data_IF_093791273312
#
_entry.id   IF_093791273312
#
_cell.length_a   1.000
_cell.length_b   1.000
_cell.length_c   1.000
_cell.angle_alpha   90.00
_cell.angle_beta   90.00
_cell.angle_gamma   90.00
#
_symmetry.space_group_name_H-M   'P 1'
#
loop_
_entity.id
_entity.type
_entity.pdbx_description
1 polymer ?
#
# COMPACT_ATOMS: atom_id res chain seq x y z
N UNK A 1 18.41 8.51 29.08
CA UNK A 1 17.59 8.25 28.25
C UNK A 1 17.15 9.09 27.22
N UNK A 2 17.70 8.96 25.41
CA UNK A 2 17.67 9.11 24.72
C UNK A 2 16.57 9.19 24.04
N UNK A 3 15.94 9.74 22.44
CA UNK A 3 14.61 9.23 21.54
C UNK A 3 15.08 7.68 20.90
N UNK A 4 16.75 7.71 20.99
CA UNK A 4 16.70 6.68 19.86
C UNK A 4 17.16 5.17 20.62
N UNK A 5 17.11 5.40 21.82
CA UNK A 5 16.85 4.42 23.02
C UNK A 5 15.28 3.84 23.05
N UNK A 6 14.75 4.81 22.60
CA UNK A 6 12.90 4.80 23.11
C UNK A 6 12.38 4.18 21.90
N UNK A 7 12.57 4.52 20.68
CA UNK A 7 12.69 4.01 19.21
C UNK A 7 13.03 2.55 19.34
N UNK A 8 14.51 2.29 19.76
CA UNK A 8 14.71 1.38 19.67
C UNK A 8 13.95 0.26 20.08
N UNK A 9 13.78 0.50 21.78
CA UNK A 9 12.74 -0.62 22.68
C UNK A 9 11.68 -0.80 21.96
N UNK A 10 10.86 0.27 21.49
CA UNK A 10 9.18 -0.05 20.68
C UNK A 10 9.33 -1.04 19.35
N UNK A 11 10.91 -0.84 19.08
CA UNK A 11 10.84 -1.59 17.76
C UNK A 11 11.41 -2.79 18.28
N UNK A 12 11.79 -3.24 19.26
CA UNK A 12 12.27 -4.59 19.66
C UNK A 12 11.19 -5.41 20.52
N UNK A 13 10.48 -4.27 20.76
CA UNK A 13 9.17 -4.62 21.63
C UNK A 13 8.01 -5.48 20.67
N UNK A 14 8.52 -4.88 19.38
CA UNK A 14 7.06 -5.17 18.19
C UNK A 14 5.77 -4.29 18.51
N UNK A 15 6.28 -3.08 18.74
CA UNK A 15 5.36 -1.83 19.35
C UNK A 15 4.85 -1.55 17.78
N UNK A 16 3.32 -0.71 17.65
CA UNK A 16 3.29 -0.41 16.43
C UNK A 16 3.25 1.08 16.47
N UNK A 17 3.40 1.57 17.66
CA UNK A 17 3.23 3.13 17.75
C UNK A 17 4.18 3.23 18.93
N UNK A 18 4.90 4.43 19.51
CA UNK A 18 5.26 4.92 20.93
C UNK A 18 4.34 6.24 20.73
N UNK A 19 4.01 6.66 22.25
CA UNK A 19 3.26 7.56 22.70
C UNK A 19 3.91 8.42 23.30
N UNK A 20 4.82 9.65 23.31
CA UNK A 20 5.21 10.75 24.75
C UNK A 20 4.26 11.79 24.95
N UNK A 21 3.62 11.96 25.75
CA UNK A 21 3.25 13.23 26.29
C UNK A 21 4.05 13.57 27.99
N UNK A 22 3.92 14.69 28.16
CA UNK A 22 4.47 15.34 29.44
C UNK A 22 3.30 14.90 30.57
N UNK A 23 4.07 14.48 31.89
CA UNK A 23 3.34 13.57 32.68
C UNK A 23 2.78 12.18 32.72
N UNK A 24 3.53 11.80 31.86
CA UNK A 24 3.13 10.62 31.52
C UNK A 24 4.14 9.40 31.12
N UNK A 25 5.01 8.18 31.40
CA UNK A 25 5.88 7.88 31.01
C UNK A 25 5.48 7.33 29.51
N UNK A 26 6.45 7.07 28.76
CA UNK A 26 6.92 6.70 27.12
C UNK A 26 6.18 5.14 27.49
N UNK A 27 4.97 5.62 26.19
CA UNK A 27 3.98 4.49 26.32
C UNK A 27 4.10 3.76 24.33
N UNK A 28 4.14 2.01 24.64
CA UNK A 28 4.05 1.80 23.55
C UNK A 28 2.55 1.25 23.42
N UNK A 29 2.42 0.89 22.02
CA UNK A 29 1.19 0.12 21.31
C UNK A 29 1.78 -1.26 21.22
N UNK A 30 0.90 -2.25 22.17
CA UNK A 30 1.49 -3.43 21.39
C UNK A 30 -0.15 -4.03 21.06
N UNK A 31 -0.52 -4.88 19.81
CA UNK A 31 -1.36 -5.69 19.43
C UNK A 31 -2.58 -4.80 19.70
N UNK A 32 -2.32 -3.22 19.63
CA UNK A 32 -3.83 -2.39 19.67
C UNK A 32 -3.99 -1.78 20.77
N UNK A 33 -2.75 -2.11 22.43
CA UNK A 33 -3.15 -1.97 23.26
C UNK A 33 -1.79 -0.51 24.07
N UNK A 34 -2.35 0.05 24.80
CA UNK A 34 -1.48 1.04 25.09
C UNK A 34 -0.58 0.49 26.38
N UNK A 35 0.56 0.32 26.63
CA UNK A 35 1.49 -0.25 27.40
C UNK A 35 2.59 1.00 27.68
N UNK A 36 2.64 1.37 29.04
CA UNK A 36 3.57 1.90 30.08
C UNK A 36 4.87 1.43 29.45
N UNK A 37 5.98 1.80 29.17
CA UNK A 37 7.49 1.36 29.32
C UNK A 37 8.19 1.99 30.65
N UNK A 38 8.92 1.06 31.49
CA UNK A 38 9.31 1.01 32.84
C UNK A 38 10.41 2.31 33.29
N UNK A 39 9.60 3.38 32.22
CA UNK A 39 10.41 4.59 32.33
C UNK A 39 10.33 5.64 32.95
N UNK A 40 11.25 6.80 32.92
CA UNK A 40 10.50 7.46 34.30
C UNK A 40 9.12 8.19 33.58
N UNK A 41 8.55 9.38 34.18
CA UNK A 41 7.21 10.05 33.97
C UNK A 41 7.84 11.76 33.00
N UNK A 42 7.51 11.85 31.87
CA UNK A 42 8.60 12.85 30.93
C UNK A 42 7.86 13.77 31.27
N UNK A 43 9.00 15.26 31.69
CA UNK A 43 8.85 16.39 31.85
C UNK A 43 8.53 17.55 30.14
N UNK A 44 8.59 18.68 30.60
CA UNK A 44 8.59 19.60 29.58
C UNK A 44 9.93 19.71 29.07
N UNK A 45 10.65 20.01 29.82
CA UNK A 45 12.14 19.83 29.64
C UNK A 45 12.64 18.74 28.86
N UNK A 46 12.04 17.61 29.58
CA UNK A 46 12.48 16.25 28.83
C UNK A 46 12.27 15.59 27.69
N UNK A 47 10.95 16.49 27.46
CA UNK A 47 9.96 16.59 25.69
C UNK A 47 11.05 17.36 25.24
N UNK A 48 11.49 18.37 25.17
CA UNK A 48 12.01 19.55 24.53
C UNK A 48 13.20 19.00 24.06
N UNK A 49 14.35 17.99 24.72
CA UNK A 49 15.41 17.84 24.97
C UNK A 49 15.30 16.40 23.60
N UNK A 50 14.12 15.30 23.79
CA UNK A 50 13.90 14.66 22.97
C UNK A 50 13.59 14.76 21.88
N UNK A 51 12.68 16.01 21.57
CA UNK A 51 12.17 16.56 20.14
C UNK A 51 12.79 16.83 19.20
N UNK A 52 13.70 17.79 20.15
CA UNK A 52 14.42 18.76 19.05
C UNK A 52 16.16 17.95 18.62
N UNK A 53 16.23 16.73 19.54
CA UNK A 53 17.24 15.94 19.17
C UNK A 53 17.33 15.22 17.86
N UNK A 54 15.80 14.89 17.42
CA UNK A 54 15.37 14.08 15.90
C UNK A 54 14.87 15.57 14.68
N UNK A 55 15.22 16.86 15.19
CA UNK A 55 14.82 17.72 13.95
C UNK A 55 16.22 18.38 13.53
N UNK A 56 16.24 18.52 12.80
CA UNK A 56 16.97 20.03 12.02
C UNK A 56 16.68 21.42 12.22
N UNK A 57 17.61 22.57 12.23
CA UNK A 57 17.01 23.78 13.10
C UNK A 57 15.74 24.53 12.38
N UNK A 58 15.68 24.21 10.96
CA UNK A 58 14.49 24.93 9.55
C UNK A 58 13.27 23.98 10.42
N UNK A 59 12.93 22.87 10.87
CA UNK A 59 12.16 22.01 11.18
C UNK A 59 11.87 22.39 12.45
N UNK A 60 12.56 22.64 13.34
CA UNK A 60 12.12 23.50 14.76
C UNK A 60 11.98 24.80 14.74
N UNK A 61 12.24 25.60 14.10
CA UNK A 61 11.37 27.01 13.79
C UNK A 61 10.32 26.85 13.24
N UNK A 62 10.14 26.05 12.20
CA UNK A 62 8.57 25.41 11.84
C UNK A 62 7.54 24.90 12.84
N UNK A 63 8.39 23.67 13.04
CA UNK A 63 7.23 23.04 14.44
C UNK A 63 6.69 24.26 15.55
N UNK A 64 7.93 25.03 15.73
CA UNK A 64 7.81 25.83 17.20
C UNK A 64 7.00 27.11 16.42
N UNK A 65 6.78 27.34 15.15
CA UNK A 65 5.52 28.69 14.65
C UNK A 65 4.20 27.77 13.85
N UNK A 66 4.52 26.90 13.63
CA UNK A 66 2.97 26.20 12.96
C UNK A 66 2.29 25.09 14.35
N UNK A 67 3.07 24.76 15.04
CA UNK A 67 2.76 23.38 16.13
C UNK A 67 2.35 22.00 15.79
N UNK A 68 2.65 21.98 14.80
CA UNK A 68 2.55 20.61 14.58
C UNK A 68 3.16 20.78 13.12
N UNK A 69 4.01 18.96 13.26
CA UNK A 69 4.96 18.72 12.12
C UNK A 69 5.28 17.33 12.27
N UNK A 70 4.68 16.67 10.70
CA UNK A 70 4.87 15.36 10.32
C UNK A 70 6.86 15.19 10.02
N UNK A 71 7.28 14.30 10.69
CA UNK A 71 8.94 13.98 9.92
C UNK A 71 8.84 11.99 9.69
N UNK A 72 10.46 11.87 9.07
CA UNK A 72 10.55 10.43 9.09
C UNK A 72 11.57 10.75 9.96
N UNK A 73 12.26 9.93 10.76
CA UNK A 73 13.03 9.23 11.60
C UNK A 73 13.81 8.01 11.15
N UNK A 74 15.37 7.76 11.19
CA UNK A 74 15.96 6.46 10.65
C UNK A 74 16.83 6.12 12.14
N UNK A 75 16.78 5.11 12.21
CA UNK A 75 17.89 4.21 13.34
C UNK A 75 18.90 3.80 12.70
N UNK A 76 19.96 4.09 12.93
CA UNK A 76 21.57 3.04 12.49
C UNK A 76 21.40 1.70 12.18
N UNK A 77 20.33 1.04 12.49
CA UNK A 77 20.15 -0.13 12.16
C UNK A 77 19.40 -0.32 10.84
N UNK A 78 18.62 0.41 10.34
CA UNK A 78 17.50 1.37 9.44
C UNK A 78 16.02 0.92 9.68
N UNK A 79 16.23 0.53 10.94
CA UNK A 79 14.78 0.83 11.26
C UNK A 79 14.35 2.51 11.18
N UNK A 80 12.80 2.30 10.93
CA UNK A 80 12.37 3.73 10.25
C UNK A 80 10.85 4.32 11.22
N UNK A 81 10.84 5.40 11.95
CA UNK A 81 9.90 6.02 12.11
C UNK A 81 9.01 7.04 11.18
N UNK A 82 8.13 7.13 11.44
CA UNK A 82 7.36 8.18 11.07
C UNK A 82 6.89 8.76 12.17
N UNK A 83 7.28 10.45 12.59
CA UNK A 83 6.89 10.69 13.73
C UNK A 83 5.72 12.21 13.29
N UNK A 84 4.94 12.43 14.46
CA UNK A 84 4.30 13.58 14.53
C UNK A 84 4.24 14.26 15.61
N UNK A 85 4.50 15.36 15.81
CA UNK A 85 5.01 16.19 16.57
C UNK A 85 3.62 16.96 16.56
N UNK A 86 3.56 18.05 17.86
CA UNK A 86 2.19 18.46 18.48
C UNK A 86 2.40 18.90 19.72
N UNK A 87 1.30 19.92 19.87
CA UNK A 87 1.64 20.58 21.18
C UNK A 87 0.28 20.21 21.62
N UNK A 88 0.31 19.82 23.36
CA UNK A 88 -1.08 19.60 24.20
C UNK A 88 -1.22 20.41 25.33
N UNK A 89 -1.74 21.46 25.58
CA UNK A 89 -1.68 22.21 26.48
C UNK A 89 -0.64 23.34 27.30
N UNK A 90 0.04 23.69 25.53
CA UNK A 90 1.59 24.05 25.75
C UNK A 90 2.35 23.57 25.86
N UNK A 91 2.37 22.35 26.41
CA UNK A 91 3.24 20.76 26.30
C UNK A 91 3.82 20.22 24.46
N UNK A 92 5.10 20.00 24.37
CA UNK A 92 5.51 19.59 23.39
C UNK A 92 4.62 17.54 22.87
N UNK A 93 4.46 17.52 22.19
CA UNK A 93 4.22 15.78 22.26
C UNK A 93 4.58 14.94 21.06
N UNK A 94 4.95 13.83 21.31
CA UNK A 94 5.82 12.98 19.78
C UNK A 94 4.64 11.54 19.68
N UNK A 95 4.19 11.40 18.87
CA UNK A 95 3.76 10.21 18.11
C UNK A 95 4.57 9.30 17.21
N UNK A 96 5.35 8.62 17.66
CA UNK A 96 6.21 7.56 16.34
C UNK A 96 5.72 6.33 16.18
N UNK A 97 5.03 6.28 14.74
CA UNK A 97 4.99 5.27 14.37
C UNK A 97 6.12 4.13 13.68
N UNK A 98 6.56 3.25 13.85
CA UNK A 98 7.48 2.31 13.97
C UNK A 98 6.76 1.78 12.04
N UNK A 99 7.76 1.92 11.22
CA UNK A 99 7.76 1.91 9.30
C UNK A 99 8.60 0.48 9.56
N UNK A 100 7.67 -0.78 8.93
CA UNK A 100 8.87 -1.73 8.40
C UNK A 100 9.01 -1.62 7.83
N UNK A 101 10.39 -2.68 8.43
CA UNK A 101 12.15 -2.75 6.77
C UNK A 101 11.75 -4.01 6.56
N UNK A 102 11.30 -5.07 6.87
CA UNK A 102 11.38 -6.31 5.87
C UNK A 102 10.08 -6.07 5.46
N UNK A 103 10.24 -5.96 3.86
CA UNK A 103 9.20 -6.34 2.81
C UNK A 103 9.21 -7.81 3.07
N UNK A 104 7.98 -8.85 3.12
CA UNK A 104 8.02 -10.07 2.44
C UNK A 104 7.70 -10.24 1.35
N UNK A 105 8.15 -11.86 1.28
CA UNK A 105 8.12 -12.47 -0.17
C UNK A 105 6.57 -12.69 -0.89
N UNK A 106 5.97 -12.70 -1.73
CA UNK A 106 5.06 -12.96 -2.57
C UNK A 106 4.74 -14.21 -1.85
N UNK A 107 5.27 -15.52 -1.25
CA UNK A 107 4.88 -16.64 -0.92
C UNK A 107 4.19 -16.22 1.06
N UNK A 108 5.15 -15.50 1.21
CA UNK A 108 4.51 -15.63 2.91
C UNK A 108 3.29 -14.42 3.01
N UNK A 109 2.92 -13.73 2.44
CA UNK A 109 1.65 -13.29 2.01
C UNK A 109 0.21 -14.58 1.38
N UNK A 110 0.99 -15.44 0.74
CA UNK A 110 -0.11 -16.50 0.36
C UNK A 110 -0.27 -15.59 -1.22
N UNK A 111 0.42 -15.17 -1.85
CA UNK A 111 0.05 -14.79 -3.00
C UNK A 111 0.58 -16.07 -4.41
N UNK A 112 -0.51 -16.25 -5.26
CA UNK A 112 -0.57 -16.97 -6.14
C UNK A 112 0.07 -17.23 -7.44
N UNK A 113 0.78 -18.26 -8.04
CA UNK A 113 1.81 -18.36 -8.65
C UNK A 113 2.04 -17.17 -9.95
N UNK A 114 0.14 -17.08 -10.07
CA UNK A 114 0.04 -16.47 -11.46
C UNK A 114 0.30 -14.64 -10.72
N UNK A 115 0.18 -14.53 -9.68
CA UNK A 115 1.22 -12.78 -9.70
C UNK A 115 2.67 -13.01 -9.82
N UNK A 116 3.27 -13.84 -10.05
CA UNK A 116 4.66 -13.56 -9.64
C UNK A 116 5.02 -13.45 -11.80
N UNK A 117 3.95 -14.10 -12.21
CA UNK A 117 3.99 -13.69 -13.46
C UNK A 117 3.41 -12.21 -13.85
N UNK A 118 3.17 -11.63 -13.43
CA UNK A 118 2.63 -9.86 -13.53
C UNK A 118 3.69 -9.19 -13.33
N UNK A 119 5.23 -9.86 -12.37
CA UNK A 119 6.28 -8.83 -12.00
C UNK A 119 6.89 -9.31 -12.84
N UNK A 120 7.14 -10.21 -13.93
CA UNK A 120 7.94 -10.51 -15.06
C UNK A 120 7.38 -9.73 -16.07
N UNK A 121 6.10 -9.51 -16.45
CA UNK A 121 5.70 -8.66 -17.91
C UNK A 121 6.95 -7.27 -17.82
N UNK A 122 7.14 -7.42 -19.17
CA UNK A 122 7.64 -6.01 -19.82
C UNK A 122 6.87 -4.37 -19.66
N UNK A 123 5.29 -4.79 -19.74
CA UNK A 123 4.57 -3.61 -19.73
C UNK A 123 2.84 -4.02 -19.41
N UNK A 124 2.59 -2.94 -19.06
CA UNK A 124 1.02 -3.11 -18.84
C UNK A 124 1.31 -2.41 -17.47
N UNK A 125 -0.81 -2.29 -17.55
CA UNK A 125 -1.31 -2.25 -15.77
C UNK A 125 -1.54 -2.88 -14.95
N UNK A 126 -0.70 -3.55 -13.65
CA UNK A 126 -1.02 -4.49 -12.71
C UNK A 126 -2.18 -3.27 -11.06
N UNK A 127 -2.95 -3.65 -11.08
CA UNK A 127 -4.02 -2.99 -10.10
C UNK A 127 -3.93 -3.95 -8.56
N UNK A 128 -3.43 -3.32 -7.72
CA UNK A 128 -4.13 -3.64 -6.05
C UNK A 128 -4.86 -3.09 -5.33
N UNK A 129 -6.33 -3.55 -5.44
CA UNK A 129 -7.30 -2.62 -4.96
C UNK A 129 -7.92 -2.96 -3.38
N UNK A 130 -8.65 -2.12 -3.05
CA UNK A 130 -9.50 -2.60 -1.69
C UNK A 130 -9.29 -1.38 -0.61
N UNK A 131 -9.89 -1.26 0.22
CA UNK A 131 -9.89 -0.43 1.80
C UNK A 131 -8.66 -0.06 1.87
N UNK A 132 -8.86 0.91 2.75
CA UNK A 132 -7.47 1.39 3.56
C UNK A 132 -7.45 0.05 4.49
N UNK A 133 -5.91 -0.12 5.08
CA UNK A 133 -5.33 -0.78 6.15
C UNK A 133 -5.88 -2.60 5.28
N UNK A 134 -6.04 -2.77 4.10
CA UNK A 134 -6.43 -4.11 3.66
C UNK A 134 -4.76 -5.21 2.84
N UNK A 135 -3.95 -4.17 2.81
CA UNK A 135 -2.57 -4.88 2.72
C UNK A 135 -1.92 -4.41 1.16
N UNK A 136 -2.86 -3.57 0.71
CA UNK A 136 -2.31 -3.11 -0.70
C UNK A 136 -0.97 -2.79 -0.75
N UNK A 137 -0.36 -2.13 -0.03
CA UNK A 137 0.77 -1.42 0.04
C UNK A 137 2.13 -2.75 0.26
N UNK A 138 1.60 -3.54 0.98
CA UNK A 138 2.59 -4.56 1.47
C UNK A 138 2.66 -5.51 0.23
N UNK A 139 1.73 -5.70 -0.53
CA UNK A 139 1.74 -6.63 -1.93
C UNK A 139 2.46 -5.85 -3.03
N UNK A 140 2.40 -4.97 -3.42
CA UNK A 140 2.86 -3.90 -4.46
C UNK A 140 4.23 -4.06 -3.64
N UNK A 141 4.69 -3.83 -2.35
CA UNK A 141 6.15 -3.69 -1.82
C UNK A 141 6.25 -4.99 -2.10
N UNK A 142 6.06 -6.21 -2.18
CA UNK A 142 6.20 -7.66 -2.19
C UNK A 142 6.45 -7.84 -3.92
N UNK A 143 5.54 -7.33 -4.41
CA UNK A 143 6.12 -7.64 -5.96
C UNK A 143 7.26 -6.67 -6.43
N UNK A 144 7.20 -5.32 -5.99
CA UNK A 144 8.77 -4.44 -6.13
C UNK A 144 9.79 -5.26 -5.78
N UNK A 145 9.56 -6.12 -4.82
CA UNK A 145 10.99 -6.62 -4.28
C UNK A 145 11.61 -7.76 -4.95
N UNK A 146 10.09 -8.47 -5.52
CA UNK A 146 10.35 -9.59 -6.45
C UNK A 146 11.16 -9.22 -7.79
N UNK A 147 10.31 -8.19 -8.70
CA UNK A 147 11.48 -7.12 -9.75
C UNK A 147 12.71 -7.27 -9.18
N UNK A 148 12.92 -6.23 -8.16
CA UNK A 148 14.32 -6.06 -7.84
C UNK A 148 16.07 -7.28 -8.14
N UNK A 149 14.88 -8.10 -7.34
CA UNK A 149 15.69 -9.75 -7.05
C UNK A 149 16.00 -10.13 -8.51
N UNK A 150 15.22 -10.55 -9.11
CA UNK A 150 14.93 -10.84 -10.44
C UNK A 150 15.66 -10.30 -11.74
N UNK A 151 14.94 -8.61 -11.29
CA UNK A 151 15.93 -8.34 -12.87
C UNK A 151 16.54 -6.61 -12.74
N UNK A 152 17.34 -6.87 -13.77
CA UNK A 152 18.18 -5.10 -13.62
C UNK A 152 17.26 -4.26 -14.48
N UNK A 153 16.48 -3.44 -14.01
CA UNK A 153 15.59 -2.26 -14.30
C UNK A 153 15.97 -0.87 -13.66
N UNK A 154 15.18 -0.06 -14.22
CA UNK A 154 15.11 1.23 -12.88
C UNK A 154 13.45 1.20 -12.86
N UNK A 155 13.36 1.41 -11.32
CA UNK A 155 12.33 1.40 -10.71
C UNK A 155 11.95 2.60 -10.03
N UNK A 156 10.73 3.39 -10.59
CA UNK A 156 10.27 4.69 -10.04
C UNK A 156 9.28 4.56 -9.37
N UNK A 157 9.32 4.85 -8.09
CA UNK A 157 7.99 4.99 -7.23
C UNK A 157 7.44 6.14 -6.58
N UNK A 158 5.96 6.45 -6.70
CA UNK A 158 4.97 7.64 -6.15
C UNK A 158 4.54 7.21 -5.18
N UNK A 159 4.41 7.86 -3.57
CA UNK A 159 3.96 7.33 -2.62
C UNK A 159 3.37 8.76 -1.47
N UNK A 160 2.42 8.61 -0.76
CA UNK A 160 2.24 9.34 -0.31
C UNK A 160 1.15 8.77 1.40
N UNK A 161 2.30 8.33 2.37
CA UNK A 161 4.26 7.98 2.38
C UNK A 161 4.50 7.15 1.69
N UNK A 162 6.07 7.15 2.00
CA UNK A 162 6.67 5.87 1.81
C UNK A 162 6.49 4.90 3.08
N UNK A 163 6.04 3.83 2.36
CA UNK A 163 5.61 2.83 3.54
C UNK A 163 6.21 1.91 3.89
N UNK A 164 7.49 1.32 2.77
CA UNK A 164 8.13 0.46 2.70
C UNK A 164 9.60 0.96 2.30
N UNK A 165 10.93 0.81 2.39
CA UNK A 165 12.18 1.19 2.31
C UNK A 165 12.70 -0.28 0.98
N UNK A 166 12.71 0.15 -0.12
CA UNK A 166 13.59 -0.70 -0.70
C UNK A 166 14.89 -0.47 -0.35
N UNK A 167 15.79 -1.56 -0.39
CA UNK A 167 17.00 -1.34 -0.46
C UNK A 167 17.68 -2.07 -2.30
N UNK A 168 18.10 -1.44 -2.97
CA UNK A 168 19.20 -1.49 -4.35
C UNK A 168 19.48 -3.06 -4.33
N UNK A 169 19.18 -3.81 -5.11
CA UNK A 169 19.61 -4.99 -5.34
C UNK A 169 19.96 -5.06 -7.26
N UNK A 170 19.54 -5.69 -7.83
CA UNK A 170 20.10 -6.31 -9.10
C UNK A 170 19.37 -4.78 -10.32
N UNK A 171 18.15 -4.54 -9.04
CA UNK A 171 17.60 -3.07 -9.86
C UNK A 171 17.92 -1.70 -9.03
N UNK A 172 18.10 -0.56 -9.93
CA UNK A 172 17.84 0.54 -9.44
C UNK A 172 16.39 1.14 -8.89
N UNK A 173 16.16 1.82 -7.48
CA UNK A 173 15.39 2.03 -7.00
C UNK A 173 14.90 3.52 -6.46
N UNK A 174 14.00 4.13 -7.11
CA UNK A 174 14.00 5.76 -6.79
C UNK A 174 12.87 6.19 -5.79
N UNK A 175 12.51 6.01 -5.03
CA UNK A 175 11.29 6.43 -4.70
C UNK A 175 10.78 7.95 -3.78
N UNK A 176 9.83 8.57 -4.45
CA UNK A 176 9.77 9.61 -4.15
C UNK A 176 8.23 9.69 -3.38
N UNK A 177 8.42 10.99 -2.46
CA UNK A 177 7.30 11.37 -1.53
C UNK A 177 6.74 12.46 -1.73
N UNK A 178 4.93 12.52 -2.01
CA UNK A 178 4.47 13.77 -2.06
C UNK A 178 4.82 14.43 -0.75
N UNK A 179 4.53 15.71 -1.21
CA UNK A 179 5.06 17.23 -0.33
C UNK A 179 6.50 17.06 0.36
N UNK A 180 7.79 15.88 0.01
CA UNK A 180 8.68 16.42 0.18
C UNK A 180 9.64 16.16 -1.60
N UNK A 181 9.66 15.09 -1.99
CA UNK A 181 10.15 14.70 -3.28
C UNK A 181 9.62 15.28 -4.41
N UNK A 182 7.69 15.47 -4.30
CA UNK A 182 7.06 15.75 -5.24
C UNK A 182 5.98 16.39 -5.26
N UNK A 183 5.60 17.22 -5.27
CA UNK A 183 4.59 18.36 -4.97
C UNK A 183 2.75 17.97 -5.31
N UNK A 184 2.95 16.78 -6.83
CA UNK A 184 1.45 16.37 -6.32
C UNK A 184 1.88 14.76 -7.34
N UNK A 185 1.18 13.88 -7.22
CA UNK A 185 1.21 13.01 -7.78
C UNK A 185 1.21 12.84 -9.82
N UNK A 186 0.20 13.32 -10.54
CA UNK A 186 0.61 13.95 -11.81
C UNK A 186 1.92 14.52 -12.18
N UNK A 187 2.34 16.35 -11.38
CA UNK A 187 3.80 16.12 -11.80
C UNK A 187 4.54 15.27 -11.90
N UNK A 188 4.63 14.12 -10.43
CA UNK A 188 5.66 13.16 -10.24
C UNK A 188 5.52 12.35 -11.67
N UNK A 189 4.54 12.21 -11.91
CA UNK A 189 4.34 10.88 -13.32
C UNK A 189 4.62 11.75 -14.50
N UNK A 190 4.48 13.08 -14.78
CA UNK A 190 4.92 13.09 -16.02
C UNK A 190 6.67 14.10 -16.29
N UNK A 191 7.10 14.00 -14.61
CA UNK A 191 8.15 13.60 -14.74
C UNK A 191 9.13 12.89 -15.10
N UNK A 192 8.66 11.46 -14.33
CA UNK A 192 9.06 10.02 -14.51
C UNK A 192 9.52 9.16 -16.14
N UNK A 193 8.79 10.36 -16.93
CA UNK A 193 8.76 10.39 -18.44
C UNK A 193 9.99 10.26 -19.05
N UNK A 194 10.72 11.48 -18.43
CA UNK A 194 12.62 11.62 -18.56
C UNK A 194 13.30 10.97 -17.82
N UNK A 195 12.96 9.90 -16.70
CA UNK A 195 13.78 9.85 -16.17
C UNK A 195 14.31 7.91 -16.54
N UNK A 196 14.01 7.47 -17.72
CA UNK A 196 14.13 6.38 -17.98
C UNK A 196 13.72 4.71 -17.54
N UNK A 197 12.04 4.81 -17.22
CA UNK A 197 11.78 4.08 -16.75
C UNK A 197 11.72 2.63 -16.92
N UNK A 198 11.44 2.02 -16.37
CA UNK A 198 10.95 0.34 -16.69
C UNK A 198 9.56 0.08 -16.40
N UNK A 199 9.62 0.18 -14.76
CA UNK A 199 8.79 0.21 -13.94
C UNK A 199 8.38 0.75 -12.77
N UNK A 200 6.99 1.24 -12.99
CA UNK A 200 6.21 2.57 -12.28
C UNK A 200 5.35 2.35 -11.14
N UNK A 201 5.29 2.24 -9.60
CA UNK A 201 4.52 2.08 -8.79
C UNK A 201 3.76 3.39 -8.37
N UNK A 202 2.83 3.79 -8.63
CA UNK A 202 1.91 4.60 -8.11
C UNK A 202 0.78 4.48 -7.05
N UNK A 203 1.20 5.01 -5.85
CA UNK A 203 1.25 4.57 -4.65
C UNK A 203 -0.95 4.75 -4.69
N UNK A 204 -1.02 5.68 -5.17
CA UNK A 204 -2.46 5.53 -5.22
C UNK A 204 -2.90 6.59 -6.59
N UNK A 205 -4.14 6.28 -7.43
CA UNK A 205 -4.93 6.71 -8.15
C UNK A 205 -5.72 7.63 -8.00
N UNK A 206 -6.14 8.80 -7.91
CA UNK A 206 -7.10 9.63 -7.16
C UNK A 206 -7.46 10.33 -7.92
N UNK A 207 -7.45 11.43 -8.80
CA UNK A 207 -7.21 12.13 -9.86
C UNK A 207 -7.61 11.56 -11.16
N UNK A 208 -8.03 12.49 -11.72
CA UNK A 208 -8.15 12.43 -13.60
C UNK A 208 -6.56 12.62 -14.21
N UNK A 209 -6.43 12.98 -13.72
CA UNK A 209 -4.61 13.62 -14.72
C UNK A 209 -3.76 12.56 -14.24
N UNK A 210 -4.08 11.78 -12.85
CA UNK A 210 -2.66 10.67 -12.41
C UNK A 210 -3.68 9.49 -12.94
N UNK A 211 -4.73 9.19 -13.19
CA UNK A 211 -5.06 8.19 -13.73
C UNK A 211 -5.07 7.94 -15.61
N UNK A 212 -5.37 8.72 -16.06
CA UNK A 212 -4.95 9.36 -17.41
C UNK A 212 -3.35 9.30 -17.79
N UNK A 213 -2.33 9.69 -16.83
CA UNK A 213 -1.00 9.54 -17.03
C UNK A 213 -0.99 8.11 -16.87
N UNK A 214 -1.12 7.49 -15.83
CA UNK A 214 -0.79 6.44 -15.29
C UNK A 214 -0.92 5.23 -16.95
N UNK A 215 -2.75 5.00 -16.94
CA UNK A 215 -2.69 4.79 -18.41
C UNK A 215 -2.01 4.88 -19.80
N UNK A 216 -1.51 5.75 -20.06
CA UNK A 216 -0.46 6.54 -21.06
C UNK A 216 0.55 5.71 -20.89
N UNK A 217 1.17 5.68 -19.73
CA UNK A 217 2.40 5.55 -19.17
C UNK A 217 2.21 3.36 -19.48
N UNK A 218 1.45 2.75 -18.95
CA UNK A 218 1.08 1.23 -18.99
C UNK A 218 0.96 0.92 -20.85
N UNK A 219 0.09 1.95 -21.33
CA UNK A 219 0.70 1.42 -23.00
C UNK A 219 1.63 1.73 -23.55
N UNK A 220 2.57 2.92 -23.25
CA UNK A 220 3.90 3.09 -23.83
C UNK A 220 4.73 2.62 -23.46
N UNK A 221 4.49 1.30 -23.04
CA UNK A 221 6.11 -0.27 -22.60
C UNK A 221 6.34 0.38 -21.86
N UNK A 222 5.63 0.60 -20.75
CA UNK A 222 6.35 0.28 -18.79
C UNK A 222 5.31 -0.69 -18.19
N UNK A 223 6.02 -1.39 -17.27
CA UNK A 223 4.70 -1.94 -16.05
C UNK A 223 4.60 -0.77 -15.18
N UNK A 224 3.66 -0.93 -14.98
CA UNK A 224 2.62 0.65 -13.88
C UNK A 224 1.86 -0.79 -13.23
N UNK A 225 2.30 -0.75 -11.81
CA UNK A 225 1.72 -0.76 -10.71
C UNK A 225 0.88 -0.27 -9.53
N UNK A 226 -0.36 0.07 -9.69
CA UNK A 226 -1.15 0.94 -8.82
C UNK A 226 -2.12 0.54 -7.53
N UNK A 227 -2.57 2.00 -7.37
CA UNK A 227 -3.14 1.34 -6.08
C UNK A 227 -4.81 1.79 -6.45
N UNK A 228 -6.07 1.35 -6.21
CA UNK A 228 -7.40 2.12 -5.81
C UNK A 228 -8.02 1.41 -4.74
N UNK A 229 -9.22 2.36 -3.80
CA UNK A 229 -9.90 1.89 -3.29
C UNK A 229 -11.27 1.18 -3.42
N UNK A 230 -11.20 0.43 -4.93
CA UNK A 230 -12.43 -0.07 -5.31
C UNK A 230 -12.50 -1.77 -3.80
N UNK A 231 -13.67 -2.02 -4.25
CA UNK A 231 -13.72 -3.67 -3.81
C UNK A 231 -13.71 -5.08 -4.43
N UNK A 232 -13.95 -4.83 -5.74
CA UNK A 232 -13.71 -5.43 -6.90
C UNK A 232 -13.42 -5.04 -8.17
N UNK A 233 -13.23 -6.41 -8.80
CA UNK A 233 -12.26 -5.76 -10.12
C UNK A 233 -13.23 -4.98 -11.10
N UNK A 234 -14.46 -5.24 -11.05
CA UNK A 234 -15.27 -5.20 -12.05
C UNK A 234 -15.86 -3.35 -11.74
N UNK A 235 -15.90 -3.18 -10.33
CA UNK A 235 -15.63 -1.96 -9.89
C UNK A 235 -14.45 -0.53 -10.13
N UNK A 236 -13.37 -1.86 -10.18
CA UNK A 236 -12.22 -0.51 -10.88
C UNK A 236 -12.00 -0.13 -11.98
N UNK A 237 -12.47 -0.86 -12.50
CA UNK A 237 -12.82 -1.10 -14.29
C UNK A 237 -13.90 0.36 -14.18
N UNK A 238 -14.90 0.23 -13.46
CA UNK A 238 -16.08 1.45 -13.39
C UNK A 238 -15.57 2.91 -13.09
N UNK A 239 -14.71 2.66 -11.73
CA UNK A 239 -14.48 3.52 -11.17
C UNK A 239 -12.77 4.62 -12.19
N UNK A 240 -12.47 3.81 -12.86
CA UNK A 240 -11.05 4.05 -13.72
C UNK A 240 -12.04 4.74 -14.90
N UNK A 241 -12.57 4.51 -15.32
CA UNK A 241 -13.55 5.09 -16.43
C UNK A 241 -14.26 6.11 -16.57
N UNK A 242 -15.46 6.42 -14.83
CA UNK A 242 -16.30 7.03 -14.50
C UNK A 242 -15.41 8.31 -14.28
N UNK A 243 -14.12 8.53 -13.90
CA UNK A 243 -13.58 9.69 -13.66
C UNK A 243 -13.30 10.29 -14.46
N UNK A 244 -13.90 9.83 -16.10
CA UNK A 244 -13.58 10.59 -17.43
C UNK A 244 -15.15 11.24 -17.82
N UNK A 245 -15.13 12.57 -18.27
CA UNK A 245 -16.04 13.58 -19.29
C UNK A 245 -16.62 12.28 -19.96
N UNK A 246 -17.90 11.97 -20.41
CA UNK A 246 -18.19 11.14 -21.43
C UNK A 246 -17.75 10.86 -22.48
N UNK A 247 -16.98 12.35 -23.18
CA UNK A 247 -16.41 12.08 -24.61
C UNK A 247 -15.33 11.78 -24.94
N UNK A 248 -14.39 11.42 -23.14
CA UNK A 248 -13.46 10.67 -23.18
C UNK A 248 -13.50 9.38 -22.72
N UNK A 249 -14.81 8.56 -22.24
CA UNK A 249 -14.94 7.71 -21.51
C UNK A 249 -14.61 6.62 -22.93
N UNK A 250 -14.67 6.54 -24.08
CA UNK A 250 -14.77 5.78 -25.20
C UNK A 250 -13.37 5.27 -25.33
N UNK A 251 -12.46 6.45 -25.38
CA UNK A 251 -11.21 6.08 -25.48
C UNK A 251 -10.29 5.36 -24.50
N UNK A 252 -11.03 5.53 -22.79
CA UNK A 252 -10.12 4.85 -21.73
C UNK A 252 -10.26 3.78 -21.55
N UNK A 253 -11.86 3.42 -22.09
CA UNK A 253 -12.24 2.02 -22.23
C UNK A 253 -11.37 1.14 -23.01
N UNK A 254 -11.12 1.54 -24.37
CA UNK A 254 -9.99 1.08 -25.59
C UNK A 254 -8.55 0.93 -24.54
N UNK A 255 -7.99 2.52 -24.31
CA UNK A 255 -6.85 2.15 -23.63
C UNK A 255 -7.05 1.39 -22.65
N UNK A 256 -7.40 1.23 -21.57
CA UNK A 256 -7.76 -0.07 -20.57
C UNK A 256 -7.84 -1.56 -21.04
N UNK A 257 -8.65 -1.38 -22.11
CA UNK A 257 -8.67 -3.35 -22.88
C UNK A 257 -7.68 -3.48 -22.89
N UNK A 258 -6.66 -2.90 -23.75
CA UNK A 258 -5.26 -2.89 -24.12
C UNK A 258 -4.14 -2.91 -23.52
N UNK A 259 -4.44 -2.28 -21.73
CA UNK A 259 -2.86 -2.25 -21.31
C UNK A 259 -3.09 -3.08 -19.84
N UNK A 260 -4.43 -3.03 -19.49
CA UNK A 260 -4.54 -3.93 -18.26
C UNK A 260 -4.06 -5.35 -18.67
N UNK A 261 -3.55 -5.24 -17.18
CA UNK A 261 -3.11 -7.11 -17.07
C UNK A 261 -4.06 -7.97 -16.52
N UNK A 262 -4.22 -6.74 -14.97
CA UNK A 262 -4.54 -7.68 -14.24
C UNK A 262 -5.12 -6.60 -13.24
N UNK A 263 -6.40 -7.53 -12.43
CA UNK A 263 -6.76 -6.42 -11.18
C UNK A 263 -6.49 -7.42 -9.67
N UNK A 264 -6.50 -7.62 -8.47
CA UNK A 264 -6.19 -7.97 -7.58
C UNK A 264 -6.83 -7.19 -6.51
N UNK A 265 -7.74 -7.77 -6.11
CA UNK A 265 -8.88 -6.74 -5.28
C UNK A 265 -8.94 -7.88 -3.75
N UNK A 266 -8.57 -7.21 -2.13
CA UNK A 266 -8.01 -7.47 -0.97
C UNK A 266 -8.93 -7.14 -0.20
N UNK A 267 -9.01 -7.97 1.23
CA UNK A 267 -9.65 -7.58 2.16
C UNK A 267 -9.11 -8.67 3.54
N UNK A 268 -8.65 -7.86 4.30
CA UNK A 268 -8.05 -8.47 5.56
C UNK A 268 -9.28 -8.98 6.48
N UNK A 269 -9.19 -10.20 6.61
CA UNK A 269 -10.24 -11.14 7.18
C UNK A 269 -9.36 -11.78 9.06
N UNK A 270 -10.12 -11.86 9.99
CA UNK A 270 -9.30 -12.12 11.13
C UNK A 270 -9.06 -13.68 11.11
N UNK A 271 -7.86 -14.11 11.45
CA UNK A 271 -7.57 -15.49 11.56
C UNK A 271 -8.11 -16.08 12.28
N UNK A 272 -8.37 -17.89 12.33
CA UNK A 272 -8.35 -18.59 13.63
C UNK A 272 -6.57 -18.62 13.99
N UNK A 273 -6.88 -18.52 15.28
CA UNK A 273 -5.34 -18.57 16.10
C UNK A 273 -4.96 -17.07 16.66
N UNK A 274 -5.82 -16.26 15.67
CA UNK A 274 -5.16 -14.41 15.84
C UNK A 274 -4.36 -14.42 14.45
N UNK A 275 -4.38 -12.81 14.65
CA UNK A 275 -3.58 -12.12 13.21
C UNK A 275 -5.15 -12.25 12.39
N UNK A 276 -4.24 -12.03 11.06
CA UNK A 276 -5.08 -11.00 9.76
C UNK A 276 -4.87 -12.04 9.08
N UNK A 277 -5.81 -12.74 7.65
CA UNK A 277 -5.18 -13.33 6.56
C UNK A 277 -6.44 -12.41 5.43
N UNK A 278 -5.08 -12.14 3.91
CA UNK A 278 -6.16 -11.29 3.00
C UNK A 278 -6.64 -12.50 2.03
N UNK A 279 -7.91 -12.12 1.79
CA UNK A 279 -8.92 -12.90 0.49
C UNK A 279 -8.30 -11.88 -0.64
N UNK A 280 -8.80 -12.35 -1.65
CA UNK A 280 -8.40 -11.91 -2.72
C UNK A 280 -9.18 -12.41 -3.93
N UNK A 281 -9.75 -11.49 -4.44
CA UNK A 281 -10.20 -11.44 -6.17
C UNK A 281 -9.11 -11.21 -7.04
N UNK A 282 -8.99 -11.83 -8.01
CA UNK A 282 -8.01 -12.09 -9.18
C UNK A 282 -8.48 -12.23 -10.53
N UNK A 283 -8.67 -10.83 -11.23
CA UNK A 283 -8.84 -10.71 -12.30
C UNK A 283 -7.45 -10.41 -13.28
N UNK A 284 -7.88 -11.41 -14.39
CA UNK A 284 -6.51 -11.44 -15.24
C UNK A 284 -7.28 -11.08 -17.01
N UNK A 285 -6.69 -10.21 -17.68
CA UNK A 285 -7.28 -9.59 -18.53
C UNK A 285 -6.82 -10.54 -20.04
N UNK A 286 -8.00 -11.55 -20.28
CA UNK A 286 -7.38 -12.10 -21.29
C UNK A 286 -8.38 -11.69 -22.38
N UNK A 287 -8.60 -12.33 -23.33
CA UNK A 287 -9.48 -11.54 -24.78
C UNK A 287 -11.12 -11.23 -24.44
N UNK A 288 -11.46 -12.58 -23.64
CA UNK A 288 -12.96 -12.37 -22.99
C UNK A 288 -13.60 -10.89 -21.91
N UNK A 289 -12.79 -10.86 -21.69
CA UNK A 289 -12.20 -9.60 -20.45
C UNK A 289 -11.96 -8.53 -20.94
N UNK A 290 -10.96 -8.21 -21.97
CA UNK A 290 -10.69 -7.14 -22.81
C UNK A 290 -11.73 -6.92 -23.73
N UNK A 291 -12.20 -7.71 -24.54
CA UNK A 291 -14.07 -7.87 -25.39
C UNK A 291 -14.77 -6.79 -24.40
N UNK A 292 -15.10 -7.32 -22.97
CA UNK A 292 -16.11 -6.84 -22.28
C UNK A 292 -15.58 -5.43 -21.90
N UNK A 293 -14.69 -4.91 -21.08
CA UNK A 293 -14.49 -3.54 -21.26
C UNK A 293 -14.69 -2.78 -22.42
N UNK A 294 -14.30 -3.12 -23.47
CA UNK A 294 -13.92 -2.69 -24.67
C UNK A 294 -15.70 -1.82 -24.90
N UNK A 295 -16.46 -3.10 -25.00
CA UNK A 295 -18.22 -2.96 -24.90
C UNK A 295 -18.96 -2.33 -23.89
N UNK A 296 -18.28 -2.25 -23.04
CA UNK A 296 -19.14 -1.66 -21.57
C UNK A 296 -20.13 -2.58 -20.72
N UNK A 297 -19.39 -4.00 -20.94
CA UNK A 297 -20.17 -5.09 -20.36
C UNK A 297 -19.45 -5.46 -19.28
N UNK A 298 -19.16 -4.55 -18.24
CA UNK A 298 -18.78 -4.84 -17.00
C UNK A 298 -19.19 -5.77 -16.14
N UNK A 299 -20.49 -5.94 -16.40
CA UNK A 299 -21.28 -6.80 -15.43
C UNK A 299 -20.87 -7.81 -15.49
N UNK A 300 -20.68 -8.56 -16.62
CA UNK A 300 -20.78 -9.64 -17.07
C UNK A 300 -19.02 -10.33 -16.68
N UNK A 301 -18.13 -9.33 -16.44
CA UNK A 301 -16.98 -9.74 -15.55
C UNK A 301 -16.46 -10.92 -14.58
N UNK A 302 -17.61 -10.64 -13.45
CA UNK A 302 -17.68 -11.57 -12.29
C UNK A 302 -18.13 -13.27 -13.09
N UNK A 303 -19.11 -13.26 -14.34
CA UNK A 303 -18.89 -14.58 -14.41
C UNK A 303 -17.59 -15.28 -15.23
N UNK A 304 -16.86 -14.12 -15.73
CA UNK A 304 -15.64 -14.55 -16.73
C UNK A 304 -14.51 -15.07 -15.30
N UNK A 305 -14.61 -14.53 -14.40
CA UNK A 305 -13.44 -14.47 -13.27
C UNK A 305 -14.08 -16.10 -12.73
N UNK A 306 -15.39 -16.42 -12.37
CA UNK A 306 -15.58 -17.30 -12.16
C UNK A 306 -15.71 -18.91 -12.68
N UNK A 307 -15.45 -18.20 -14.09
CA UNK A 307 -15.09 -19.95 -14.74
C UNK A 307 -13.70 -19.62 -15.20
N UNK A 308 -13.25 -18.51 -15.20
CA UNK A 308 -11.67 -18.51 -15.71
C UNK A 308 -10.67 -19.32 -14.43
N UNK A 309 -10.89 -20.15 -13.67
CA UNK A 309 -10.17 -20.71 -12.49
C UNK A 309 -8.77 -21.26 -13.09
N UNK A 310 -8.62 -22.03 -14.42
CA UNK A 310 -7.57 -22.63 -15.06
C UNK A 310 -6.35 -21.28 -15.45
N UNK A 311 -7.05 -20.21 -15.68
CA UNK A 311 -5.76 -19.10 -16.16
C UNK A 311 -5.50 -18.31 -14.87
N UNK A 312 -5.95 -19.02 -13.54
CA UNK A 312 -5.23 -18.72 -12.30
C UNK A 312 -6.60 -17.53 -11.91
N UNK A 313 -7.85 -16.73 -12.46
CA UNK A 313 -8.52 -16.01 -11.94
C UNK A 313 -9.56 -16.89 -10.94
N UNK A 314 -9.77 -15.85 -10.02
CA UNK A 314 -10.52 -16.23 -8.58
C UNK A 314 -11.55 -15.05 -8.17
N UNK A 315 -12.30 -15.47 -8.10
CA UNK A 315 -13.53 -14.52 -7.06
C UNK A 315 -13.43 -14.34 -5.83
N UNK A 316 -13.72 -13.07 -5.09
CA UNK A 316 -13.88 -13.13 -3.51
C UNK A 316 -13.91 -14.39 -2.75
N UNK A 317 -15.62 -14.73 -3.45
CA UNK A 317 -16.16 -15.33 -2.54
C UNK A 317 -15.69 -17.07 -2.98
N UNK A 318 -14.74 -17.72 -4.15
CA UNK A 318 -14.31 -18.74 -4.08
C UNK A 318 -12.84 -18.73 -3.20
N UNK A 319 -12.59 -17.46 -3.01
CA UNK A 319 -10.88 -17.66 -1.99
C UNK A 319 -11.46 -17.70 -0.43
N UNK A 320 -12.20 -16.77 -0.20
CA UNK A 320 -13.15 -16.99 1.07
C UNK A 320 -13.19 -18.49 1.27
N UNK A 321 -14.22 -19.48 0.77
CA UNK A 321 -14.54 -20.43 0.67
C UNK A 321 -13.07 -21.18 0.90
N UNK A 322 -12.46 -21.44 0.21
CA UNK A 322 -10.97 -22.17 0.45
C UNK A 322 -10.12 -22.04 1.12
N UNK A 323 -10.26 -20.29 2.60
CA UNK A 323 -9.16 -20.18 3.27
C UNK A 323 -10.63 -20.75 4.50
N UNK A 324 -11.92 -21.07 4.44
CA UNK A 324 -12.44 -22.14 5.36
C UNK A 324 -12.17 -23.79 5.22
N UNK A 325 -12.11 -24.00 4.10
CA UNK A 325 -11.45 -25.13 3.83
C UNK A 325 -10.46 -25.47 4.47
N UNK A 326 -9.33 -25.05 4.60
CA UNK A 326 -7.70 -24.61 4.86
C UNK A 326 -7.88 -24.54 6.62
N UNK A 327 -9.21 -24.17 6.85
CA UNK A 327 -9.23 -24.17 8.25
C UNK A 327 -8.63 -22.77 8.56
N UNK A 328 -8.20 -21.89 7.92
CA UNK A 328 -7.29 -20.52 8.28
C UNK A 328 -8.58 -19.39 8.41
N UNK A 329 -9.71 -19.39 8.58
CA UNK A 329 -10.99 -18.60 9.08
C UNK A 329 -11.84 -19.36 9.59
N UNK A 330 -12.80 -18.72 10.55
CA UNK A 330 -13.90 -19.28 10.67
C UNK A 330 -15.25 -19.64 9.78
N UNK A 331 -16.15 -20.35 9.54
CA UNK A 331 -17.37 -20.17 8.93
C UNK A 331 -18.01 -19.04 9.44
N UNK A 332 -17.91 -18.80 10.41
CA UNK A 332 -18.69 -17.59 10.97
C UNK A 332 -18.10 -15.61 10.21
N UNK A 333 -16.71 -16.17 10.24
CA UNK A 333 -16.30 -14.62 9.37
C UNK A 333 -16.41 -15.27 8.32
N UNK A 334 -16.40 -16.38 7.57
CA UNK A 334 -16.46 -16.39 6.02
C UNK A 334 -17.92 -15.64 5.71
N UNK A 335 -18.83 -16.09 6.33
CA UNK A 335 -20.51 -15.88 6.28
C UNK A 335 -20.88 -14.57 6.32
N UNK A 336 -19.84 -13.83 7.07
CA UNK A 336 -19.59 -11.87 7.63
C UNK A 336 -19.43 -11.05 5.97
N UNK A 337 -18.48 -11.95 5.44
CA UNK A 337 -17.75 -11.38 4.45
C UNK A 337 -17.87 -11.68 3.04
N UNK A 338 -18.48 -13.08 2.48
CA UNK A 338 -19.16 -13.60 1.51
C UNK A 338 -20.26 -12.36 1.14
N UNK A 339 -19.77 -13.50 -0.42
CA UNK A 339 -21.52 -12.08 -1.17
C UNK A 339 -22.49 -12.97 -1.46
N UNK A 340 -22.28 -14.16 -1.80
CA UNK A 340 -23.43 -15.57 -2.05
C UNK A 340 -22.79 -16.70 -0.72
N UNK A 341 -23.71 -16.79 0.13
CA UNK A 341 -23.88 -17.62 1.56
C UNK A 341 -23.93 -18.84 0.46
N UNK A 342 -24.72 -19.01 -0.56
CA UNK A 342 -24.24 -20.55 -1.04
C UNK A 342 -23.08 -21.01 -1.50
N UNK A 343 -22.36 -20.54 -1.56
CA UNK A 343 -20.89 -20.64 -1.98
C UNK A 343 -20.01 -21.52 -0.91
N UNK A 344 -20.89 -21.15 0.53
CA UNK A 344 -19.93 -22.01 1.45
C UNK A 344 -21.02 -23.41 1.79
N UNK A 345 -22.10 -23.90 0.73
CA UNK A 345 -22.43 -25.01 1.06
C UNK A 345 -21.25 -25.85 0.08
#
# INVERSE_FOLDING_TARGET
MTIETLFSQASERGASDLHLAVGLPPTIRLHGELKPLEEAVLTPKKMEELIFSILQTTQQDRFQKERELDVSYELKDGTRFRVNLHYEKDNMGLVARVIPTTIPNLEDIGMPEVVYNLTRMDYGLVLVTGPTGCGKSTTLAAMIKLINSERSLNIITLEDPIEFLFRPDKSIIKQRQLGTDMISFGEGLKHTLRQDPNVIMVGEMRDLDTIGTTLTLAETGHLVLATLHTSNAAQTIDRIIDVFPPHQQTQVRLQLSFSLKAVISQRLLPKEGGGRVAAREILLNNPAISNLIRENKVAQIKSVIQTGAEDGMVTMDQHIKRLVQDKIISRETALAHISSPDVLK
#
